data_IF_081077862224
#
_entry.id   IF_081077862224
#
_cell.length_a   1.000
_cell.length_b   1.000
_cell.length_c   1.000
_cell.angle_alpha   90.00
_cell.angle_beta   90.00
_cell.angle_gamma   90.00
#
_symmetry.space_group_name_H-M   'P 1'
#
loop_
_entity.id
_entity.type
_entity.pdbx_description
1 polymer ?
#
# COMPACT_ATOMS: atom_id res chain seq x y z
N UNK A 1 -12.90 -52.49 12.82
CA UNK A 1 -13.20 -51.54 11.70
C UNK A 1 -11.29 -51.38 11.60
N UNK A 2 -11.17 -51.23 10.43
CA UNK A 2 -9.25 -51.25 9.97
C UNK A 2 -9.40 -49.60 9.38
N UNK A 3 -8.74 -48.95 10.17
CA UNK A 3 -8.61 -47.55 9.94
C UNK A 3 -7.41 -47.55 8.53
N UNK A 4 -8.23 -47.65 7.28
CA UNK A 4 -7.57 -47.10 6.28
C UNK A 4 -6.26 -46.51 5.92
N UNK A 5 -4.91 -46.48 6.68
CA UNK A 5 -3.67 -45.53 6.72
C UNK A 5 -3.07 -44.87 5.75
N UNK A 6 -4.08 -45.52 4.26
CA UNK A 6 -3.23 -44.64 3.10
C UNK A 6 -3.70 -43.72 2.60
N UNK A 7 -4.99 -43.22 3.41
CA UNK A 7 -5.82 -41.66 3.30
C UNK A 7 -5.38 -40.85 4.78
N UNK A 8 -4.59 -41.46 5.33
CA UNK A 8 -3.40 -40.32 6.10
C UNK A 8 -2.90 -39.52 5.79
N UNK A 9 -3.24 -38.32 5.23
CA UNK A 9 -2.02 -37.57 5.01
C UNK A 9 -1.89 -36.49 6.49
N UNK A 10 -0.23 -36.41 6.51
CA UNK A 10 0.38 -36.11 7.66
C UNK A 10 0.89 -34.84 7.03
N UNK A 11 0.02 -33.56 7.50
CA UNK A 11 0.57 -32.27 7.02
C UNK A 11 1.38 -31.63 8.35
N UNK A 12 2.15 -30.97 8.25
CA UNK A 12 2.78 -30.15 9.11
C UNK A 12 2.08 -28.83 9.61
N UNK A 13 2.04 -28.85 11.18
CA UNK A 13 0.89 -28.00 12.03
C UNK A 13 0.79 -26.31 11.51
N UNK A 14 0.01 -25.97 10.95
CA UNK A 14 -1.76 -26.62 11.86
C UNK A 14 -1.77 -27.46 11.05
N UNK A 15 -3.06 -28.67 11.28
CA UNK A 15 -4.07 -29.30 10.96
C UNK A 15 -5.72 -28.59 10.44
N UNK A 16 -5.14 -27.35 11.07
CA UNK A 16 -7.18 -27.03 10.89
C UNK A 16 -6.83 -25.56 9.80
N UNK A 17 -6.58 -25.71 8.10
CA UNK A 17 -7.01 -25.15 7.51
C UNK A 17 -8.35 -24.29 7.82
N UNK A 18 -8.28 -23.02 7.71
CA UNK A 18 -9.30 -21.90 6.91
C UNK A 18 -9.56 -21.59 5.66
N UNK A 19 -10.67 -21.63 5.38
CA UNK A 19 -11.43 -21.73 3.92
C UNK A 19 -10.81 -20.27 3.61
N UNK A 20 -10.25 -19.01 4.31
CA UNK A 20 -10.17 -17.98 3.84
C UNK A 20 -8.74 -17.92 3.22
N UNK A 21 -8.68 -17.78 1.85
CA UNK A 21 -8.00 -17.44 1.00
C UNK A 21 -7.33 -16.26 1.16
N UNK A 22 -5.89 -15.62 0.39
CA UNK A 22 -5.55 -14.65 1.07
C UNK A 22 -5.87 -13.34 0.02
N UNK A 23 -6.78 -13.63 -1.25
CA UNK A 23 -7.83 -12.92 -2.17
C UNK A 23 -8.70 -12.21 -0.60
N UNK A 24 -9.31 -12.73 0.32
CA UNK A 24 -10.75 -12.35 0.59
C UNK A 24 -9.92 -11.98 1.97
N UNK A 25 -8.88 -12.37 2.82
CA UNK A 25 -8.39 -11.33 3.69
C UNK A 25 -7.96 -9.73 3.03
N UNK A 26 -7.63 -9.71 1.87
CA UNK A 26 -6.88 -8.36 1.51
C UNK A 26 -7.83 -7.77 0.91
N UNK A 27 -9.06 -8.33 0.61
CA UNK A 27 -10.37 -7.78 0.41
C UNK A 27 -11.15 -7.20 1.56
N UNK A 28 -11.01 -7.69 2.97
CA UNK A 28 -11.82 -7.60 3.90
C UNK A 28 -11.17 -6.04 4.33
N UNK A 29 -9.62 -6.31 4.56
CA UNK A 29 -8.80 -5.10 4.99
C UNK A 29 -8.98 -3.71 3.81
N UNK A 30 -8.80 -4.09 3.02
CA UNK A 30 -9.39 -2.89 1.49
C UNK A 30 -10.85 -2.41 2.18
N UNK A 31 -12.13 -3.36 2.05
CA UNK A 31 -13.14 -2.64 2.92
C UNK A 31 -12.90 -1.68 4.29
N UNK A 32 -12.31 -2.46 5.20
CA UNK A 32 -11.92 -2.03 6.52
C UNK A 32 -11.96 -0.77 6.33
N UNK A 33 -10.85 -0.17 5.13
CA UNK A 33 -10.45 0.69 5.14
C UNK A 33 -11.19 2.03 4.26
N UNK A 34 -12.24 1.73 3.53
CA UNK A 34 -13.21 2.64 3.55
C UNK A 34 -13.62 3.77 4.03
N UNK A 35 -13.99 3.60 5.40
CA UNK A 35 -14.28 4.66 6.20
C UNK A 35 -13.37 5.59 6.39
N UNK A 36 -12.08 5.46 6.46
CA UNK A 36 -11.01 5.86 6.93
C UNK A 36 -10.79 6.99 5.70
N UNK A 37 -10.80 6.48 4.15
CA UNK A 37 -10.87 7.05 3.03
C UNK A 37 -12.04 8.04 2.86
N UNK A 38 -13.20 7.66 3.51
CA UNK A 38 -14.39 8.53 3.15
C UNK A 38 -13.99 9.95 4.24
N UNK A 39 -13.49 9.82 5.61
CA UNK A 39 -13.24 10.34 6.29
C UNK A 39 -12.02 11.91 5.59
N UNK A 40 -11.10 10.55 4.95
CA UNK A 40 -10.10 11.61 4.25
C UNK A 40 -10.80 12.38 3.38
N UNK A 41 -11.13 12.15 2.33
CA UNK A 41 -12.11 12.77 1.41
C UNK A 41 -12.45 14.28 1.84
N UNK A 42 -13.34 13.80 3.24
CA UNK A 42 -13.76 14.88 3.80
C UNK A 42 -13.58 15.74 4.36
N UNK A 43 -12.11 15.51 4.98
CA UNK A 43 -11.32 16.65 5.66
C UNK A 43 -10.43 17.36 4.49
N UNK A 44 -9.74 16.54 4.09
CA UNK A 44 -8.52 16.82 2.52
C UNK A 44 -9.21 16.94 1.70
N UNK A 45 -10.48 17.15 0.95
CA UNK A 45 -11.27 17.32 -0.64
C UNK A 45 -10.71 15.78 -1.32
N UNK A 46 -10.95 15.72 -2.65
CA UNK A 46 -10.49 15.10 -3.80
C UNK A 46 -9.03 14.79 -4.03
N UNK A 47 -8.51 15.72 -3.48
CA UNK A 47 -6.49 15.29 -3.58
C UNK A 47 -6.38 14.36 -3.14
N UNK A 48 -6.78 14.01 -1.54
CA UNK A 48 -7.00 12.75 -1.08
C UNK A 48 -7.02 11.33 -1.51
N UNK A 49 -8.13 11.70 -2.43
CA UNK A 49 -8.56 10.25 -3.44
C UNK A 49 -7.77 10.14 -4.36
N UNK A 50 -7.50 11.37 -4.74
CA UNK A 50 -6.36 11.66 -5.84
C UNK A 50 -5.01 10.41 -6.17
N UNK A 51 -4.36 10.93 -4.89
CA UNK A 51 -3.26 10.14 -4.30
C UNK A 51 -3.52 9.02 -4.10
N UNK A 52 -4.51 8.24 -3.36
CA UNK A 52 -5.10 7.18 -3.50
C UNK A 52 -5.18 6.18 -4.65
N UNK A 53 -5.90 6.77 -5.80
CA UNK A 53 -5.80 6.26 -7.13
C UNK A 53 -4.46 6.02 -7.99
N UNK A 54 -3.43 7.14 -7.48
CA UNK A 54 -2.21 7.38 -8.15
C UNK A 54 -1.16 6.08 -6.99
N UNK A 55 -2.02 6.15 -6.34
CA UNK A 55 -0.88 4.61 -5.46
C UNK A 55 -1.15 3.63 -5.61
N UNK A 56 -2.24 3.40 -5.77
CA UNK A 56 -3.08 1.99 -6.24
C UNK A 56 -2.74 1.53 -7.44
N UNK A 57 -2.65 2.40 -8.54
CA UNK A 57 -2.24 2.21 -9.84
C UNK A 57 -1.02 2.29 -9.94
N UNK A 58 0.19 2.63 -9.67
CA UNK A 58 1.23 2.83 -9.56
C UNK A 58 1.99 1.49 -9.12
N UNK A 59 1.19 1.29 -7.59
CA UNK A 59 2.00 0.01 -7.08
C UNK A 59 1.54 -1.39 -8.07
N UNK A 60 0.23 -1.41 -8.58
CA UNK A 60 -0.22 -2.58 -9.47
C UNK A 60 0.66 -2.83 -10.51
N UNK A 61 0.62 -1.70 -11.33
CA UNK A 61 2.13 -1.02 -12.95
C UNK A 61 3.36 -1.86 -12.16
N UNK A 62 4.07 -1.32 -11.34
CA UNK A 62 4.47 -1.72 -10.39
C UNK A 62 5.16 -3.35 -10.71
N UNK A 63 4.33 -3.71 -9.44
CA UNK A 63 4.27 -5.21 -8.96
C UNK A 63 3.74 -6.48 -10.92
N UNK A 64 3.11 -5.82 -11.56
CA UNK A 64 3.02 -5.92 -12.99
C UNK A 64 4.61 -6.30 -13.94
N UNK A 65 4.93 -5.33 -13.57
CA UNK A 65 6.14 -4.88 -14.31
C UNK A 65 7.46 -5.98 -13.88
N UNK A 66 7.44 -5.78 -12.84
CA UNK A 66 8.46 -6.75 -12.28
C UNK A 66 8.23 -8.49 -12.24
N UNK A 67 7.09 -9.07 -12.24
CA UNK A 67 6.92 -10.14 -12.40
C UNK A 67 6.88 -10.51 -14.03
N UNK A 68 6.65 -9.65 -14.63
CA UNK A 68 7.18 -10.06 -16.18
C UNK A 68 8.54 -9.95 -16.14
N UNK A 69 9.44 -9.00 -15.56
CA UNK A 69 11.03 -9.14 -15.99
C UNK A 69 11.16 -10.27 -15.16
N UNK A 70 10.98 -10.58 -14.07
CA UNK A 70 11.47 -12.17 -13.19
C UNK A 70 10.77 -13.46 -13.63
N UNK A 71 9.70 -13.52 -14.83
CA UNK A 71 8.99 -14.24 -15.03
C UNK A 71 8.43 -15.26 -14.24
N UNK A 72 7.79 -14.66 -13.51
CA UNK A 72 7.21 -14.83 -12.17
C UNK A 72 5.27 -14.65 -12.44
N UNK A 73 4.69 -15.67 -11.73
CA UNK A 73 3.44 -15.36 -12.00
C UNK A 73 2.82 -14.28 -11.46
N UNK A 74 1.63 -13.48 -12.15
CA UNK A 74 1.05 -12.29 -11.41
C UNK A 74 0.72 -12.23 -10.26
N UNK A 75 0.97 -12.03 -9.44
CA UNK A 75 0.58 -11.72 -7.75
C UNK A 75 -0.48 -10.93 -7.91
N UNK A 76 -0.79 -9.72 -8.81
CA UNK A 76 -1.68 -8.74 -8.76
C UNK A 76 -3.21 -9.33 -8.25
N UNK A 77 -3.42 -10.34 -8.59
CA UNK A 77 -4.89 -10.87 -8.40
C UNK A 77 -5.00 -11.48 -6.64
N UNK A 78 -4.06 -11.09 -5.96
CA UNK A 78 -4.01 -10.93 -4.69
C UNK A 78 -4.18 -9.98 -3.67
N UNK A 79 -4.58 -9.02 -4.47
CA UNK A 79 -4.71 -7.74 -3.99
C UNK A 79 -3.95 -7.20 -3.00
N UNK A 80 -2.95 -7.76 -2.68
CA UNK A 80 -2.02 -7.20 -1.89
C UNK A 80 -1.42 -5.85 -2.10
N UNK A 81 -0.87 -5.29 -3.59
CA UNK A 81 -0.85 -3.93 -4.25
C UNK A 81 -1.83 -3.11 -3.83
N UNK A 82 -2.72 -3.27 -3.77
CA UNK A 82 -3.98 -2.44 -3.53
C UNK A 82 -3.85 -2.06 -2.15
N UNK A 83 -3.57 -3.21 -1.30
CA UNK A 83 -3.88 -2.32 0.01
C UNK A 83 -2.54 -1.84 0.26
N UNK A 84 -1.42 -2.05 -0.02
CA UNK A 84 0.00 -1.63 -0.20
C UNK A 84 -0.43 0.08 -0.40
N UNK A 85 -0.89 0.24 -1.73
CA UNK A 85 -0.76 1.50 -2.37
C UNK A 85 -2.21 2.45 -1.61
N UNK A 86 -3.09 1.74 -1.01
CA UNK A 86 -4.06 2.63 -0.40
C UNK A 86 -3.72 3.49 1.13
N UNK A 87 -2.73 2.23 2.12
CA UNK A 87 -1.79 2.64 3.15
C UNK A 87 -0.34 3.51 2.51
N UNK A 88 0.29 3.10 1.01
CA UNK A 88 1.28 4.79 1.13
C UNK A 88 0.64 5.99 1.03
N UNK A 89 -0.60 5.86 0.28
CA UNK A 89 -1.59 7.26 0.36
C UNK A 89 -1.54 8.15 1.72
N UNK A 90 -1.92 6.85 2.60
CA UNK A 90 -2.36 7.58 4.07
C UNK A 90 -1.46 8.01 4.79
N UNK A 91 -0.01 7.77 4.52
CA UNK A 91 1.17 8.23 4.62
C UNK A 91 1.99 9.01 4.44
N UNK A 92 1.40 9.29 3.09
CA UNK A 92 1.93 11.09 2.19
C UNK A 92 0.87 11.94 2.76
N UNK A 93 1.82 13.26 3.27
CA UNK A 93 1.02 14.22 2.99
C UNK A 93 0.11 14.61 1.71
N UNK A 94 -1.03 15.09 2.50
CA UNK A 94 -1.92 15.27 0.86
C UNK A 94 -1.08 16.69 -0.35
N UNK A 95 -0.72 17.86 0.85
CA UNK A 95 -0.13 18.65 -0.05
C UNK A 95 1.11 18.14 -0.79
N UNK A 96 1.62 17.05 -0.56
CA UNK A 96 2.91 16.50 -1.41
C UNK A 96 2.50 16.16 -2.89
N UNK A 97 3.46 16.31 -3.80
CA UNK A 97 3.35 16.50 -5.06
C UNK A 97 2.77 14.99 -5.08
N UNK A 98 2.33 14.88 -6.39
CA UNK A 98 1.83 13.59 -6.76
C UNK A 98 2.70 12.78 -7.08
N UNK A 99 3.68 13.06 -8.09
CA UNK A 99 4.97 12.22 -8.55
C UNK A 99 5.80 11.71 -7.59
N UNK A 100 5.98 12.23 -5.97
CA UNK A 100 6.15 11.20 -4.59
C UNK A 100 5.52 10.18 -4.23
N UNK A 101 4.03 10.35 -4.62
CA UNK A 101 2.82 8.84 -4.49
C UNK A 101 3.79 7.50 -5.25
N UNK A 102 4.21 8.01 -6.26
CA UNK A 102 4.76 7.40 -7.24
C UNK A 102 5.83 6.40 -7.15
N UNK A 103 6.90 7.66 -6.67
CA UNK A 103 8.04 6.76 -6.18
C UNK A 103 7.78 6.06 -5.09
N UNK A 104 7.53 6.45 -3.95
CA UNK A 104 6.27 5.67 -2.84
C UNK A 104 6.03 4.28 -3.25
N UNK A 105 5.10 4.48 -4.16
CA UNK A 105 4.74 3.10 -4.60
C UNK A 105 6.00 1.80 -5.28
N UNK A 106 6.84 2.77 -6.16
CA UNK A 106 7.63 2.32 -6.72
C UNK A 106 8.35 1.71 -5.72
N UNK A 107 9.21 2.27 -4.54
CA UNK A 107 10.26 1.47 -3.62
C UNK A 107 9.45 0.90 -2.81
N UNK A 108 7.95 0.76 -2.07
CA UNK A 108 7.49 0.16 -1.39
C UNK A 108 7.20 -1.27 -2.14
N UNK A 109 6.68 -1.64 -3.73
CA UNK A 109 6.54 -3.02 -4.22
C UNK A 109 7.67 -3.21 -4.76
N UNK A 110 8.80 -2.40 -4.97
CA UNK A 110 9.72 -3.15 -5.85
C UNK A 110 10.69 -4.08 -5.06
N UNK A 111 11.10 -2.83 -4.05
CA UNK A 111 12.48 -2.56 -3.15
C UNK A 111 11.92 -3.59 -2.30
N UNK A 112 10.98 -3.32 -1.55
CA UNK A 112 10.11 -3.92 0.05
C UNK A 112 9.46 -5.32 0.04
N UNK A 113 9.05 -5.01 -1.37
CA UNK A 113 7.88 -6.52 -1.41
C UNK A 113 8.35 -7.08 -2.73
N UNK A 114 9.00 -6.58 -3.96
CA UNK A 114 8.88 -8.26 -4.75
C UNK A 114 10.94 -8.37 -4.38
N UNK A 115 11.54 -7.32 -3.86
CA UNK A 115 12.72 -8.52 -4.20
C UNK A 115 13.22 -9.22 -3.01
N UNK A 116 12.41 -8.99 -2.40
CA UNK A 116 12.02 -10.05 -0.40
C UNK A 116 11.39 -11.52 -0.93
N UNK A 117 10.55 -11.61 -2.49
CA UNK A 117 9.93 -13.03 -2.92
C UNK A 117 8.58 -12.86 -2.07
N UNK A 118 7.56 -11.40 -2.23
CA UNK A 118 6.23 -11.17 -2.09
C UNK A 118 5.77 -11.27 -0.65
N UNK A 119 4.43 -11.57 -0.68
CA UNK A 119 3.78 -11.41 0.60
C UNK A 119 4.43 -12.18 1.37
N UNK A 120 4.30 -12.28 2.46
CA UNK A 120 4.86 -13.02 4.22
C UNK A 120 6.07 -13.68 3.98
N UNK A 121 7.06 -12.88 2.84
CA UNK A 121 8.41 -12.61 3.16
C UNK A 121 9.41 -11.49 3.18
N UNK A 122 8.74 -10.35 3.25
CA UNK A 122 9.50 -9.19 3.68
C UNK A 122 9.44 -9.23 4.76
N UNK A 123 10.39 -8.29 5.38
CA UNK A 123 11.21 -7.70 6.39
C UNK A 123 10.69 -7.13 7.20
N UNK A 124 10.15 -5.66 6.52
CA UNK A 124 9.57 -5.21 7.10
C UNK A 124 7.64 -4.34 6.06
N UNK A 125 6.78 -3.97 6.53
CA UNK A 125 5.74 -3.74 5.95
C UNK A 125 5.99 -2.52 4.52
N UNK A 126 5.84 -2.75 3.52
CA UNK A 126 6.78 -1.87 2.07
C UNK A 126 5.29 -0.74 2.12
N UNK A 127 4.35 -0.74 2.78
CA UNK A 127 4.04 1.06 2.97
C UNK A 127 4.50 1.50 4.03
N UNK A 128 5.15 1.08 5.24
CA UNK A 128 5.95 2.20 6.17
C UNK A 128 7.65 2.20 5.52
N UNK A 129 8.13 1.31 5.18
CA UNK A 129 9.35 1.24 4.57
C UNK A 129 9.75 1.94 3.41
N UNK A 130 8.40 2.53 2.04
CA UNK A 130 8.23 3.62 1.39
C UNK A 130 7.99 5.06 2.11
N UNK A 131 7.34 4.86 3.42
CA UNK A 131 7.54 6.31 3.96
C UNK A 131 8.55 6.50 4.57
N UNK A 132 9.46 5.95 5.23
CA UNK A 132 10.67 5.80 5.75
C UNK A 132 11.79 6.37 4.49
N UNK A 133 12.27 5.77 3.14
CA UNK A 133 12.74 6.25 2.29
C UNK A 133 12.26 7.81 1.79
N UNK A 134 10.99 7.49 1.58
CA UNK A 134 10.61 9.26 1.26
C UNK A 134 10.78 10.36 2.23
N UNK A 135 10.83 9.78 3.11
CA UNK A 135 11.41 10.83 4.49
C UNK A 135 12.32 11.27 4.90
N UNK A 136 13.47 10.35 4.52
CA UNK A 136 14.96 10.47 4.46
C UNK A 136 15.38 11.28 3.09
N UNK A 137 14.60 10.72 2.03
CA UNK A 137 15.05 11.73 0.38
C UNK A 137 14.46 12.96 0.37
N UNK A 138 13.25 13.40 1.05
CA UNK A 138 11.89 14.31 0.50
C UNK A 138 11.93 14.84 1.58
N UNK A 139 12.17 14.87 3.07
CA UNK A 139 11.45 15.50 4.42
C UNK A 139 11.02 16.97 4.12
N UNK A 140 11.15 17.69 3.24
CA UNK A 140 10.83 19.07 2.79
C UNK A 140 9.09 18.56 2.87
N UNK A 141 8.64 17.83 1.58
CA UNK A 141 7.69 17.26 1.22
C UNK A 141 6.99 16.56 2.21
N UNK A 142 7.30 15.87 2.95
CA UNK A 142 6.56 14.74 4.11
C UNK A 142 6.39 15.33 5.03
N UNK A 143 7.28 16.35 5.81
CA UNK A 143 6.21 16.94 6.68
C UNK A 143 5.49 18.20 6.76
N UNK A 144 5.62 18.80 5.67
CA UNK A 144 4.21 19.75 5.30
C UNK A 144 2.75 19.25 5.57
N UNK A 145 2.00 19.57 6.85
CA UNK A 145 0.85 19.32 7.16
C UNK A 145 0.06 20.61 6.75
N UNK A 146 -0.91 19.88 6.43
CA UNK A 146 -2.60 20.50 6.01
C UNK A 146 -3.12 20.61 6.68
N UNK A 147 -4.04 22.06 6.85
CA UNK A 147 -5.06 22.02 7.86
C UNK A 147 -6.05 21.24 7.05
N UNK A 148 -7.16 20.77 8.16
CA UNK A 148 -8.38 20.23 7.72
C UNK A 148 -9.03 21.36 6.86
N UNK A 149 -10.01 20.98 5.71
CA UNK A 149 -10.42 21.88 4.62
C UNK A 149 -9.95 22.66 4.13
N UNK A 150 -8.52 22.98 4.30
CA UNK A 150 -7.61 23.83 3.18
C UNK A 150 -8.33 23.91 1.96
N UNK A 151 -7.96 24.42 0.85
CA UNK A 151 -8.47 24.57 -0.70
C UNK A 151 -7.06 24.45 -0.99
N UNK A 152 -7.10 23.13 -1.80
CA UNK A 152 -5.75 22.76 -2.28
C UNK A 152 -5.97 22.51 -3.97
N UNK A 153 -5.04 22.84 -4.47
CA UNK A 153 -5.21 22.48 -5.87
C UNK A 153 -4.84 21.21 -6.33
N UNK A 154 -6.27 20.62 -7.27
CA UNK A 154 -6.57 19.21 -7.53
C UNK A 154 -4.85 18.73 -8.36
N UNK A 155 -4.15 19.86 -8.89
CA UNK A 155 -2.53 19.26 -9.25
C UNK A 155 -1.66 20.23 -9.37
N UNK A 156 -0.51 19.90 -9.39
CA UNK A 156 0.58 21.10 -8.82
C UNK A 156 1.21 20.71 -7.62
N UNK A 157 2.70 21.56 -7.32
CA UNK A 157 2.96 21.63 -5.92
C UNK A 157 1.83 22.53 -5.49
N UNK A 158 1.86 22.02 -3.93
CA UNK A 158 1.51 23.16 -3.03
C UNK A 158 2.60 23.49 -2.13
N UNK A 159 2.73 25.03 -2.41
CA UNK A 159 3.51 25.59 -1.58
C UNK A 159 2.48 26.00 -0.35
N UNK A 160 2.77 24.78 0.67
CA UNK A 160 2.29 24.63 2.28
C UNK A 160 4.00 25.88 2.94
N UNK A 161 2.99 27.18 3.54
CA UNK A 161 3.68 27.79 4.85
C UNK A 161 3.66 26.59 5.80
N UNK A 162 4.48 26.77 6.04
CA UNK A 162 5.31 25.36 7.09
C UNK A 162 4.71 26.64 8.14
N UNK A 163 3.25 26.43 9.29
CA UNK A 163 2.83 26.41 10.16
C UNK A 163 4.09 25.94 11.53
N UNK A 164 5.09 26.04 11.13
CA UNK A 164 6.44 25.60 12.35
C UNK A 164 6.31 26.52 13.09
N UNK A 165 5.42 27.37 13.95
CA UNK A 165 5.84 28.43 14.78
C UNK A 165 5.07 27.98 16.00
N UNK A 166 5.29 27.12 16.70
CA UNK A 166 5.14 26.76 18.19
C UNK A 166 7.19 26.87 18.73
#
# INVERSE_FOLDING_TARGET
>A
MAYDLSKVVVTSSPHIKADDDTRSLMLDVLIALVPALAVAIYTFGVRALIHVIIAMVSCAVFETIYNKIVKHENTVGDLSCFVTGVLIAFNIPVAAPLWLTVFGGLFGIVIVKMLFGGIGKNFMNPALGARAFMMASWAGFMTTWTAPHAKLPLFGNVTVLSLIHI
#
